data_IF_873099784375
#
_entry.id   IF_873099784375
#
_cell.length_a   1.000
_cell.length_b   1.000
_cell.length_c   1.000
_cell.angle_alpha   90.00
_cell.angle_beta   90.00
_cell.angle_gamma   90.00
#
_symmetry.space_group_name_H-M   'P 1'
#
loop_
_entity.id
_entity.type
_entity.pdbx_description
1 polymer ?
#
# COMPACT_ATOMS: atom_id res chain seq x y z
N UNK A 1 0.49 40.74 5.60
CA UNK A 1 0.54 39.87 4.34
C UNK A 1 -1.02 38.56 4.86
N UNK A 2 -1.54 38.33 3.70
CA UNK A 2 -2.70 37.61 4.43
C UNK A 2 -2.24 36.54 4.24
N UNK A 3 -2.76 35.60 5.45
CA UNK A 3 -2.29 34.39 5.73
C UNK A 3 -2.32 33.21 4.67
N UNK A 4 -3.89 33.02 3.90
CA UNK A 4 -3.95 32.84 3.00
C UNK A 4 -2.49 32.46 1.53
N UNK A 5 -2.37 33.61 1.16
CA UNK A 5 -0.83 33.90 0.67
C UNK A 5 0.49 32.66 0.75
N UNK A 6 0.81 32.76 2.45
CA UNK A 6 1.69 31.93 3.25
C UNK A 6 1.13 30.65 3.09
N UNK A 7 -0.07 30.51 3.41
CA UNK A 7 -0.32 28.62 3.08
C UNK A 7 -0.45 28.17 1.77
N UNK A 8 -1.09 29.08 0.87
CA UNK A 8 -1.01 28.35 -0.58
C UNK A 8 0.25 28.42 -1.55
N UNK A 9 1.17 29.51 -0.78
CA UNK A 9 2.08 30.23 -1.82
C UNK A 9 3.54 29.79 -0.96
N UNK A 10 3.98 28.88 -0.21
CA UNK A 10 5.23 28.38 0.85
C UNK A 10 4.89 27.41 1.59
N UNK A 11 3.36 27.09 2.24
CA UNK A 11 3.35 25.82 2.84
C UNK A 11 2.93 24.93 2.21
N UNK A 12 2.16 25.02 1.62
CA UNK A 12 1.71 23.71 0.80
C UNK A 12 2.42 23.37 -0.28
N UNK A 13 3.31 23.79 -1.41
CA UNK A 13 4.83 23.73 -2.29
C UNK A 13 5.69 22.51 -1.64
N UNK A 14 5.80 23.60 -0.12
CA UNK A 14 7.08 22.29 0.81
C UNK A 14 6.39 21.27 1.35
N UNK A 15 5.18 21.00 1.68
CA UNK A 15 5.14 19.94 2.49
C UNK A 15 4.60 19.12 1.55
N UNK A 16 4.17 19.44 0.16
CA UNK A 16 3.33 18.14 -1.11
C UNK A 16 4.32 16.83 -0.75
N UNK A 17 5.44 17.62 -1.18
CA UNK A 17 6.68 16.48 -1.09
C UNK A 17 6.80 15.31 -0.09
N UNK A 18 7.12 15.73 1.11
CA UNK A 18 6.71 14.36 2.68
C UNK A 18 5.11 13.82 2.41
N UNK A 19 4.15 14.95 2.39
CA UNK A 19 2.98 13.91 2.25
C UNK A 19 2.94 13.02 1.47
N UNK A 20 3.36 12.88 -0.03
CA UNK A 20 3.11 12.36 -1.27
C UNK A 20 4.37 10.14 -0.72
N UNK A 21 5.56 11.05 -0.22
CA UNK A 21 6.08 10.14 0.37
C UNK A 21 5.45 9.17 1.68
N UNK A 22 4.85 10.21 2.80
CA UNK A 22 4.56 9.40 3.23
C UNK A 22 2.88 8.52 2.75
N UNK A 23 2.13 9.20 1.95
CA UNK A 23 0.78 8.90 1.54
C UNK A 23 1.25 7.30 0.83
N UNK A 24 2.67 6.77 0.15
CA UNK A 24 2.70 6.18 -0.62
C UNK A 24 3.10 4.49 0.14
N UNK A 25 4.13 5.07 1.04
CA UNK A 25 4.56 4.31 2.58
C UNK A 25 3.18 4.08 3.38
N UNK A 26 2.41 4.50 3.57
CA UNK A 26 1.10 3.89 4.28
C UNK A 26 0.33 3.04 3.41
N UNK A 27 0.50 3.97 1.82
CA UNK A 27 -0.58 2.27 0.83
C UNK A 27 -0.21 0.98 1.15
N UNK A 28 1.53 1.14 1.75
CA UNK A 28 1.98 -0.26 1.71
C UNK A 28 1.36 -0.98 2.52
N UNK A 29 0.92 -0.50 4.11
CA UNK A 29 0.71 -1.33 5.10
C UNK A 29 -1.39 -1.34 4.53
N UNK A 30 -1.69 0.11 4.06
CA UNK A 30 -2.91 -0.35 3.64
C UNK A 30 -3.24 -1.52 2.98
N UNK A 31 -2.69 -1.83 2.43
CA UNK A 31 -2.64 -3.29 1.28
C UNK A 31 -2.89 -4.19 1.88
N UNK A 32 -1.85 -4.59 3.32
CA UNK A 32 -2.04 -5.45 3.99
C UNK A 32 -3.01 -5.83 4.44
N UNK A 33 -3.52 -4.38 5.37
CA UNK A 33 -4.69 -4.22 6.15
C UNK A 33 -5.83 -4.41 5.46
N UNK A 34 -5.98 -4.20 4.13
CA UNK A 34 -7.33 -4.91 3.25
C UNK A 34 -7.26 -6.32 2.83
N UNK A 35 -6.01 -6.63 3.17
CA UNK A 35 -6.11 -7.92 2.28
C UNK A 35 -6.48 -9.12 3.93
N UNK A 36 -5.74 -8.07 5.35
CA UNK A 36 -6.00 -9.16 6.26
C UNK A 36 -7.78 -8.59 6.46
N UNK A 37 -8.38 -7.77 6.45
CA UNK A 37 -9.82 -7.84 6.28
C UNK A 37 -10.20 -8.80 5.28
N UNK A 38 -10.26 -9.07 4.25
CA UNK A 38 -10.56 -9.67 3.31
C UNK A 38 -10.21 -11.33 3.47
N UNK A 39 -9.16 -11.73 4.05
CA UNK A 39 -9.19 -13.00 4.86
C UNK A 39 -9.98 -13.03 5.74
N UNK A 40 -10.36 -12.37 6.88
CA UNK A 40 -11.56 -12.51 7.89
C UNK A 40 -13.08 -12.20 7.67
N UNK A 41 -12.90 -12.66 5.95
CA UNK A 41 -14.44 -12.43 5.52
C UNK A 41 -14.97 -10.73 5.49
N UNK A 42 -14.38 -10.00 5.60
CA UNK A 42 -15.06 -8.26 5.15
C UNK A 42 -14.67 -7.79 3.93
N UNK A 43 -14.06 -8.93 3.09
CA UNK A 43 -13.34 -8.40 1.55
C UNK A 43 -15.23 -8.11 0.67
N UNK A 44 -14.78 -7.96 -0.69
CA UNK A 44 -16.01 -8.25 -1.52
C UNK A 44 -16.71 -8.88 -1.10
N UNK A 45 -18.24 -8.58 -0.97
CA UNK A 45 -19.30 -9.49 -0.93
C UNK A 45 -20.06 -10.58 -2.52
N UNK A 46 -19.15 -10.13 -3.52
CA UNK A 46 -19.08 -10.98 -4.47
C UNK A 46 -18.25 -11.85 -4.71
N UNK A 47 -18.08 -13.10 -4.95
CA UNK A 47 -17.19 -14.33 -5.33
C UNK A 47 -16.75 -14.20 -6.77
N UNK A 48 -17.54 -13.27 -7.43
CA UNK A 48 -17.19 -13.50 -8.75
C UNK A 48 -15.99 -12.76 -9.41
N UNK A 49 -15.31 -11.64 -8.05
CA UNK A 49 -14.28 -10.90 -8.11
C UNK A 49 -13.18 -11.26 -7.54
N UNK A 50 -12.16 -11.86 -8.35
CA UNK A 50 -10.86 -12.04 -7.68
C UNK A 50 -10.49 -10.96 -6.68
N UNK A 51 -10.10 -11.16 -5.32
CA UNK A 51 -9.79 -10.75 -4.03
C UNK A 51 -8.72 -11.44 -3.85
N UNK A 52 -7.48 -11.10 -3.30
CA UNK A 52 -5.75 -11.92 -2.76
C UNK A 52 -6.38 -12.39 -1.51
N UNK A 53 -6.97 -11.71 -0.60
CA UNK A 53 -7.59 -11.79 0.90
C UNK A 53 -8.65 -13.40 1.18
N UNK A 54 -9.48 -13.12 0.09
CA UNK A 54 -10.74 -13.99 -0.03
C UNK A 54 -9.68 -15.28 -0.38
N UNK A 55 -8.99 -15.47 -1.72
CA UNK A 55 -8.59 -16.18 -1.95
C UNK A 55 -7.49 -17.04 -1.09
N UNK A 56 -6.62 -16.18 -0.13
CA UNK A 56 -5.97 -16.55 0.85
C UNK A 56 -6.95 -17.44 1.71
N UNK A 57 -7.68 -16.98 2.47
CA UNK A 57 -8.49 -17.70 3.02
C UNK A 57 -9.37 -19.07 2.74
N UNK A 58 -9.66 -18.71 1.54
CA UNK A 58 -10.17 -20.49 0.65
C UNK A 58 -9.55 -21.46 0.64
N UNK A 59 -7.81 -20.70 0.22
CA UNK A 59 -6.89 -21.88 0.19
C UNK A 59 -6.49 -23.03 1.53
N UNK A 60 -7.06 -22.10 2.81
CA UNK A 60 -6.53 -22.86 4.21
C UNK A 60 -7.21 -24.03 4.20
N UNK A 61 -8.69 -24.60 3.44
CA UNK A 61 -8.94 -25.72 3.32
C UNK A 61 -8.03 -26.86 2.29
N UNK A 62 -7.38 -26.16 1.06
CA UNK A 62 -6.56 -27.00 0.53
C UNK A 62 -4.91 -27.34 0.95
N UNK A 63 -4.90 -26.41 1.67
CA UNK A 63 -3.28 -26.57 2.05
C UNK A 63 -2.73 -28.23 2.06
N UNK A 64 -3.25 -29.27 2.51
CA UNK A 64 -2.29 -30.34 2.84
C UNK A 64 -2.95 -31.10 1.23
N UNK A 65 -3.60 -30.73 0.20
CA UNK A 65 -3.45 -31.33 -1.01
C UNK A 65 -2.93 -30.24 -2.19
N UNK A 66 -3.35 -29.17 -1.79
CA UNK A 66 -2.98 -27.92 -3.25
C UNK A 66 -1.98 -26.47 -2.28
N UNK A 67 -0.76 -27.08 -1.61
CA UNK A 67 -0.49 -25.62 -0.80
C UNK A 67 -0.16 -24.15 -1.96
N UNK A 68 -0.02 -25.16 -3.04
CA UNK A 68 0.40 -23.97 -4.35
C UNK A 68 -0.98 -22.80 -4.77
N UNK A 69 -2.10 -23.34 -3.89
CA UNK A 69 -2.99 -22.28 -4.37
C UNK A 69 -3.14 -21.39 -2.98
N UNK A 70 -2.13 -21.20 -1.95
CA UNK A 70 -1.91 -20.67 -1.21
C UNK A 70 -0.82 -19.29 -1.62
N UNK A 71 0.50 -20.16 -2.25
CA UNK A 71 1.07 -19.06 -2.68
C UNK A 71 1.42 -17.91 -3.62
N UNK A 72 0.24 -18.06 -4.27
CA UNK A 72 -0.05 -17.23 -5.89
C UNK A 72 -0.91 -16.01 -5.20
N UNK A 73 -1.43 -15.65 -4.28
CA UNK A 73 -2.23 -14.60 -3.55
C UNK A 73 -1.23 -14.08 -2.51
N UNK A 74 -0.56 -14.94 -1.96
CA UNK A 74 0.25 -14.29 -0.80
C UNK A 74 1.79 -14.10 -1.38
N UNK A 75 2.34 -14.18 -2.67
CA UNK A 75 3.60 -13.37 -3.61
C UNK A 75 2.56 -12.53 -4.00
N UNK A 76 1.30 -12.64 -4.68
CA UNK A 76 0.89 -10.87 -5.10
C UNK A 76 0.77 -10.55 -4.22
N UNK A 77 0.55 -10.14 -2.88
CA UNK A 77 0.35 -9.18 -1.76
C UNK A 77 1.75 -9.20 -1.08
N UNK A 78 2.72 -9.89 -1.21
CA UNK A 78 4.14 -9.24 -1.07
C UNK A 78 5.00 -8.71 -2.09
N UNK A 79 4.42 -9.09 -3.19
CA UNK A 79 5.13 -7.97 -4.43
C UNK A 79 4.73 -6.79 -4.30
N UNK A 80 3.29 -6.39 -4.43
CA UNK A 80 2.55 -5.22 -4.64
C UNK A 80 2.75 -4.07 -2.83
N UNK A 81 2.75 -5.30 -1.51
CA UNK A 81 3.15 -4.43 -0.51
C UNK A 81 4.81 -4.00 -0.79
N UNK A 82 5.80 -4.73 -0.82
CA UNK A 82 6.66 -4.24 -1.05
C UNK A 82 7.19 -3.36 -2.27
N UNK A 83 6.64 -3.61 -3.32
CA UNK A 83 6.90 -2.54 -4.50
C UNK A 83 6.28 -1.16 -3.78
N UNK A 84 5.51 -0.83 -3.08
CA UNK A 84 4.95 0.26 -3.00
C UNK A 84 5.85 0.79 -1.56
N UNK A 85 6.22 0.12 -1.27
CA UNK A 85 7.39 0.25 0.28
C UNK A 85 8.88 0.88 -0.08
N UNK A 86 9.15 0.23 -1.35
CA UNK A 86 10.48 0.31 -1.73
C UNK A 86 10.35 2.12 -3.08
N UNK A 87 8.94 2.01 -3.71
CA UNK A 87 8.79 3.16 -4.47
C UNK A 87 8.62 4.27 -3.20
N UNK A 88 7.78 4.18 -2.67
CA UNK A 88 7.92 5.10 -1.17
C UNK A 88 9.32 5.46 -0.37
N UNK A 89 10.42 4.81 -0.77
CA UNK A 89 11.46 4.84 -0.13
C UNK A 89 12.25 5.76 -0.77
N UNK A 90 12.36 5.44 -2.50
CA UNK A 90 12.51 5.98 -3.26
C UNK A 90 12.47 7.34 -4.20
N UNK A 91 10.76 7.23 -3.27
CA UNK A 91 10.61 9.11 -3.64
C UNK A 91 10.95 9.65 -2.53
N UNK A 92 11.09 9.32 -1.31
CA UNK A 92 11.77 9.98 -0.24
C UNK A 92 12.88 9.88 -0.39
N UNK A 93 14.12 9.16 -1.09
CA UNK A 93 15.22 9.93 -1.12
C UNK A 93 15.47 10.98 -2.39
N UNK A 94 14.14 10.61 -3.40
CA UNK A 94 14.72 11.23 -4.70
C UNK A 94 14.30 12.69 -4.37
N UNK A 95 13.02 13.16 -2.86
CA UNK A 95 12.30 14.35 -2.71
C UNK A 95 13.76 14.87 -1.29
N UNK A 96 14.39 13.89 -0.87
CA UNK A 96 14.89 14.95 0.38
C UNK A 96 15.87 15.53 -0.62
N UNK A 97 15.89 16.84 0.32
CA UNK A 97 16.26 18.47 0.02
C UNK A 97 17.89 18.32 0.17
N UNK A 98 18.65 17.39 1.55
CA UNK A 98 19.69 17.77 1.47
C UNK A 98 20.61 16.91 0.49
N UNK A 99 20.28 16.60 -0.53
CA UNK A 99 21.35 16.21 -1.38
C UNK A 99 21.49 17.64 -2.31
N UNK A 100 20.70 18.63 -2.00
CA UNK A 100 21.04 20.13 -2.08
C UNK A 100 21.74 20.80 -1.77
N UNK A 101 23.24 20.81 -1.95
CA UNK A 101 24.34 21.75 -1.70
C UNK A 101 23.60 22.97 -1.94
#
# INVERSE_FOLDING_TARGET
VPTRRIIFGHVLPNSVSPVIVQATLSLATAIIEAAALSFLGLGPADRGIPEWGSMLADAQDFLTVRPELAFYPCICIVIAALGFTLLGESLREALDPKFRR
#
